data_IF_994546260468
#
_entry.id   IF_994546260468
#
_cell.length_a   1.000
_cell.length_b   1.000
_cell.length_c   1.000
_cell.angle_alpha   90.00
_cell.angle_beta   90.00
_cell.angle_gamma   90.00
#
_symmetry.space_group_name_H-M   'P 1'
#
loop_
_entity.id
_entity.type
_entity.pdbx_description
1 polymer ?
#
# COMPACT_ATOMS: atom_id res chain seq x y z
N UNK A 1 35.76 17.90 21.84
CA UNK A 1 35.42 19.24 22.39
C UNK A 1 36.08 20.21 21.91
N UNK A 2 35.79 20.57 21.08
CA UNK A 2 36.28 22.00 20.52
C UNK A 2 36.05 23.40 21.04
N UNK A 3 36.78 24.09 21.34
CA UNK A 3 36.77 25.36 22.53
C UNK A 3 35.70 25.44 23.82
N UNK A 4 35.63 23.83 24.43
CA UNK A 4 35.36 24.29 26.13
C UNK A 4 33.86 23.79 25.86
N UNK A 5 33.24 24.13 25.29
CA UNK A 5 31.87 24.08 25.10
C UNK A 5 31.31 22.83 25.74
N UNK A 6 30.26 22.69 26.29
CA UNK A 6 29.80 21.33 27.35
C UNK A 6 28.40 21.86 27.23
N UNK A 7 27.14 21.15 26.73
CA UNK A 7 25.88 21.46 27.01
C UNK A 7 25.41 21.99 25.49
N UNK A 8 25.52 22.09 24.45
CA UNK A 8 25.55 22.92 23.17
C UNK A 8 24.42 21.93 22.46
N UNK A 9 23.67 22.56 21.64
CA UNK A 9 22.35 21.91 20.94
C UNK A 9 21.38 22.87 19.77
N UNK A 10 21.80 21.78 18.70
CA UNK A 10 21.11 22.38 17.47
C UNK A 10 20.00 22.14 17.00
N UNK A 11 18.73 23.26 17.10
CA UNK A 11 17.48 22.84 16.93
C UNK A 11 16.85 22.98 15.07
N UNK A 12 16.37 22.29 14.30
CA UNK A 12 15.73 23.18 12.77
C UNK A 12 14.55 23.13 13.03
N UNK A 13 13.70 23.96 12.58
CA UNK A 13 12.69 24.00 12.65
C UNK A 13 11.93 22.83 11.75
N UNK A 14 10.42 22.43 11.99
CA UNK A 14 9.84 21.45 11.35
C UNK A 14 9.48 21.62 10.44
N UNK A 15 9.61 21.17 9.17
CA UNK A 15 8.69 20.69 7.80
C UNK A 15 7.33 21.30 7.79
N UNK A 16 6.51 20.71 8.59
CA UNK A 16 4.83 20.62 8.47
C UNK A 16 4.84 21.43 10.20
N UNK A 17 3.91 22.12 10.22
CA UNK A 17 3.00 22.54 11.29
C UNK A 17 3.66 21.99 13.31
N UNK A 18 4.01 20.57 13.19
CA UNK A 18 4.81 20.04 14.21
C UNK A 18 6.00 20.45 15.10
N UNK A 19 6.40 20.12 15.82
CA UNK A 19 7.32 20.02 16.62
C UNK A 19 8.95 20.45 16.16
N UNK A 20 9.60 21.82 16.56
CA UNK A 20 11.36 21.76 16.04
C UNK A 20 11.74 20.57 16.61
N UNK A 21 12.77 19.93 15.63
CA UNK A 21 13.35 18.74 16.29
C UNK A 21 15.15 19.62 16.64
N UNK A 22 15.72 18.39 17.30
CA UNK A 22 16.81 18.56 18.00
C UNK A 22 17.76 17.48 16.63
N UNK A 23 18.57 18.33 16.37
CA UNK A 23 19.49 17.39 15.32
C UNK A 23 20.68 17.06 15.71
N UNK A 24 21.45 17.80 16.78
CA UNK A 24 22.17 17.37 17.64
C UNK A 24 22.29 18.04 19.19
N UNK A 25 22.80 17.38 20.15
CA UNK A 25 22.73 17.57 21.44
C UNK A 25 24.37 16.84 22.10
N UNK A 26 24.46 17.90 22.51
CA UNK A 26 25.74 17.05 24.01
C UNK A 26 25.29 16.76 25.09
N UNK A 27 23.65 16.60 25.21
CA UNK A 27 22.74 17.22 26.50
C UNK A 27 21.88 16.32 27.09
N UNK A 28 21.77 15.41 25.34
CA UNK A 28 20.08 14.56 26.05
C UNK A 28 19.42 15.18 25.12
N UNK A 29 17.86 14.96 25.23
CA UNK A 29 16.69 15.92 24.95
C UNK A 29 16.60 17.25 24.90
N UNK A 30 15.68 17.67 24.24
CA UNK A 30 15.62 19.56 25.07
C UNK A 30 15.13 19.90 26.08
N UNK A 31 15.41 20.49 27.41
CA UNK A 31 15.19 20.95 28.37
C UNK A 31 13.58 20.88 28.27
N UNK A 32 13.16 21.94 27.41
CA UNK A 32 12.38 22.54 27.08
C UNK A 32 10.81 21.76 26.12
N UNK A 33 11.98 20.23 26.39
CA UNK A 33 11.09 19.31 25.35
C UNK A 33 10.36 18.10 26.79
N UNK A 34 11.26 18.70 27.79
CA UNK A 34 11.06 17.45 28.79
C UNK A 34 10.12 17.79 30.30
N UNK A 35 9.35 19.76 29.72
CA UNK A 35 7.86 19.69 30.59
C UNK A 35 6.81 19.25 29.99
N UNK A 36 5.96 18.62 30.90
CA UNK A 36 4.66 17.64 30.25
C UNK A 36 3.79 18.55 29.45
N UNK A 37 3.62 17.67 27.99
CA UNK A 37 2.62 17.83 27.47
C UNK A 37 1.26 18.74 27.70
N UNK A 38 1.88 19.61 27.10
CA UNK A 38 0.52 21.08 26.23
C UNK A 38 1.78 22.00 25.71
N UNK A 39 2.66 22.39 26.40
CA UNK A 39 3.64 23.31 26.15
C UNK A 39 4.79 23.14 25.23
N UNK A 40 4.98 22.06 24.44
CA UNK A 40 6.04 21.96 23.98
C UNK A 40 6.24 22.52 22.47
N UNK A 41 4.80 22.78 21.52
CA UNK A 41 4.80 23.63 20.76
C UNK A 41 5.02 25.58 20.86
N UNK A 42 5.10 25.43 22.33
CA UNK A 42 4.87 26.74 22.89
C UNK A 42 6.44 26.96 23.19
N UNK A 43 7.01 26.31 23.71
CA UNK A 43 8.92 26.26 24.10
C UNK A 43 9.73 26.72 23.02
N UNK A 44 9.77 26.11 21.80
CA UNK A 44 10.12 26.65 20.33
C UNK A 44 9.54 28.27 19.91
N UNK A 45 8.19 27.80 20.20
CA UNK A 45 7.73 29.36 19.45
C UNK A 45 8.23 30.60 20.46
N UNK A 46 8.68 30.66 21.84
CA UNK A 46 10.01 31.45 22.28
C UNK A 46 11.33 31.56 22.12
N UNK A 47 11.74 30.20 21.63
CA UNK A 47 12.89 29.90 20.74
C UNK A 47 13.41 30.94 19.86
N UNK A 48 12.15 31.54 19.14
CA UNK A 48 12.06 31.98 17.69
C UNK A 48 12.17 33.67 18.11
N UNK A 49 10.74 33.78 19.18
CA UNK A 49 9.99 34.85 19.32
C UNK A 49 11.15 36.15 19.92
N UNK A 50 11.78 36.50 20.91
CA UNK A 50 12.10 37.43 21.53
C UNK A 50 13.28 37.73 21.85
N UNK A 51 14.07 37.25 21.67
CA UNK A 51 16.14 37.07 21.72
C UNK A 51 16.68 37.47 20.58
N UNK A 52 16.92 38.85 21.01
CA UNK A 52 17.85 39.28 20.03
C UNK A 52 19.49 38.37 19.75
N UNK A 53 19.70 38.49 18.31
CA UNK A 53 21.00 36.90 18.03
C UNK A 53 21.48 37.03 18.80
N UNK A 54 22.69 36.45 19.37
CA UNK A 54 24.07 36.95 20.09
C UNK A 54 24.04 37.37 21.48
N UNK A 55 22.77 37.16 22.17
CA UNK A 55 22.41 37.70 23.32
C UNK A 55 22.60 36.51 24.35
N UNK A 56 23.19 37.11 25.21
CA UNK A 56 23.78 36.17 26.70
C UNK A 56 22.37 36.15 27.18
N UNK A 57 21.95 34.76 28.08
CA UNK A 57 20.30 34.91 28.64
C UNK A 57 21.33 33.68 30.11
N UNK A 58 21.19 34.12 31.58
CA UNK A 58 21.39 33.18 32.41
C UNK A 58 20.46 32.63 32.43
N UNK A 59 20.78 31.48 32.68
CA UNK A 59 19.85 30.11 33.19
C UNK A 59 20.46 29.37 34.51
N UNK A 60 19.78 29.42 35.43
CA UNK A 60 20.54 28.94 36.50
C UNK A 60 22.19 29.36 36.58
N UNK A 61 23.07 28.17 36.51
CA UNK A 61 24.54 28.26 36.77
C UNK A 61 25.18 28.31 35.70
N UNK A 62 24.65 28.31 34.55
CA UNK A 62 25.21 28.63 33.24
C UNK A 62 24.70 29.77 32.04
N UNK A 63 25.19 30.44 31.26
CA UNK A 63 24.80 31.78 30.19
C UNK A 63 24.45 30.57 29.06
N UNK A 64 23.11 31.24 28.49
CA UNK A 64 22.82 30.60 27.02
C UNK A 64 22.88 31.68 25.91
N UNK A 65 23.94 31.10 25.08
CA UNK A 65 23.46 31.94 23.66
C UNK A 65 23.24 32.00 22.78
N UNK A 66 22.34 32.26 22.03
CA UNK A 66 21.08 31.77 21.08
C UNK A 66 21.54 32.21 19.56
N UNK A 67 22.21 30.96 18.62
CA UNK A 67 22.65 31.99 17.34
C UNK A 67 22.28 31.24 16.21
N UNK A 68 21.34 31.86 15.35
CA UNK A 68 20.49 31.77 13.99
C UNK A 68 20.74 31.06 12.93
N UNK A 69 20.39 29.85 12.89
CA UNK A 69 20.88 29.34 11.56
C UNK A 69 19.87 29.77 10.53
N UNK A 70 20.69 30.36 9.76
CA UNK A 70 20.00 31.24 8.70
C UNK A 70 20.45 31.13 7.18
N UNK A 71 19.61 31.28 6.38
CA UNK A 71 20.75 31.86 4.94
C UNK A 71 20.43 33.80 4.62
N UNK A 72 20.31 34.21 3.36
CA UNK A 72 20.17 35.01 3.32
C UNK A 72 18.40 35.44 3.10
N UNK A 73 17.34 33.79 2.61
CA UNK A 73 16.75 34.12 2.50
C UNK A 73 14.89 33.82 3.88
N UNK A 74 15.91 32.72 4.41
CA UNK A 74 15.02 31.65 5.24
C UNK A 74 15.94 31.33 6.98
N UNK A 75 15.03 31.73 7.87
CA UNK A 75 15.26 30.73 9.18
C UNK A 75 14.87 29.68 8.98
N UNK A 76 16.00 28.56 9.63
CA UNK A 76 15.92 27.17 9.83
C UNK A 76 15.66 26.55 11.34
N UNK A 77 16.64 27.50 12.05
CA UNK A 77 16.31 26.57 13.00
C UNK A 77 17.79 27.91 13.98
N UNK A 78 18.32 27.02 14.90
CA UNK A 78 18.69 28.15 16.11
C UNK A 78 19.92 27.04 16.83
N UNK A 79 20.94 27.21 17.33
CA UNK A 79 22.30 27.13 17.58
C UNK A 79 22.14 27.48 19.46
N UNK A 80 22.34 26.70 20.14
CA UNK A 80 22.43 27.31 21.68
C UNK A 80 23.69 26.89 21.94
N UNK A 81 24.31 27.56 22.95
CA UNK A 81 25.51 27.37 23.08
C UNK A 81 25.49 27.71 24.62
N UNK A 82 26.15 26.77 25.68
CA UNK A 82 26.16 26.75 27.13
C UNK A 82 27.21 27.18 27.26
N UNK A 83 27.15 28.17 27.97
CA UNK A 83 28.72 28.45 28.76
C UNK A 83 28.55 29.10 29.90
N UNK A 84 29.72 28.98 30.86
CA UNK A 84 29.70 28.64 32.63
C UNK A 84 29.31 30.39 32.58
N UNK A 85 28.36 29.98 33.67
CA UNK A 85 27.99 31.83 33.85
C UNK A 85 28.93 32.87 34.36
N UNK A 86 28.90 34.07 33.58
CA UNK A 86 29.60 35.12 33.46
C UNK A 86 31.18 34.86 32.28
N UNK A 87 30.96 33.71 31.61
CA UNK A 87 31.66 33.43 30.40
C UNK A 87 31.55 34.23 29.13
N UNK A 88 31.96 34.75 28.42
CA UNK A 88 31.54 35.49 27.09
C UNK A 88 32.60 34.92 25.97
N UNK A 89 32.13 34.90 25.14
CA UNK A 89 32.77 34.54 23.37
C UNK A 89 34.21 35.69 23.54
N UNK A 90 34.96 34.91 22.97
CA UNK A 90 36.12 35.72 22.68
C UNK A 90 35.89 36.12 21.51
N UNK A 91 36.64 37.01 20.70
CA UNK A 91 36.24 37.56 19.15
C UNK A 91 36.46 36.48 18.25
N UNK A 92 37.35 35.57 18.18
CA UNK A 92 37.73 34.70 17.15
C UNK A 92 36.70 33.65 17.53
N UNK A 93 36.37 33.25 18.55
CA UNK A 93 35.14 32.16 18.94
C UNK A 93 34.01 33.10 18.27
N UNK A 94 33.47 34.39 18.37
CA UNK A 94 32.03 34.06 18.28
C UNK A 94 32.31 34.37 16.41
N UNK A 95 33.24 34.69 15.52
CA UNK A 95 33.89 34.52 14.62
C UNK A 95 33.12 33.17 13.74
N UNK A 96 34.07 32.05 14.32
CA UNK A 96 34.07 31.16 13.88
C UNK A 96 32.34 30.92 14.30
N UNK A 97 32.23 30.57 15.29
CA UNK A 97 30.43 30.69 15.50
C UNK A 97 29.62 31.20 14.92
N UNK A 98 29.67 32.19 14.23
CA UNK A 98 29.50 32.96 13.11
C UNK A 98 29.71 32.21 11.60
N UNK A 99 30.72 32.01 11.38
CA UNK A 99 30.88 31.25 9.94
C UNK A 99 30.25 30.42 9.77
N UNK A 100 30.45 29.18 10.97
CA UNK A 100 29.70 27.47 11.26
C UNK A 100 28.12 28.30 11.04
N UNK A 101 27.38 28.96 11.66
CA UNK A 101 25.75 29.18 11.73
C UNK A 101 25.57 29.15 10.36
N UNK A 102 26.17 30.62 9.69
CA UNK A 102 25.73 30.58 8.50
C UNK A 102 26.13 29.18 7.46
N UNK A 103 27.10 28.51 7.41
CA UNK A 103 27.58 27.89 6.45
C UNK A 103 26.49 26.21 6.88
N UNK A 104 26.20 26.37 7.95
CA UNK A 104 25.07 25.34 8.49
C UNK A 104 23.83 25.61 7.74
N UNK A 105 23.58 27.00 8.20
CA UNK A 105 22.53 27.88 7.79
C UNK A 105 22.09 27.37 5.67
N UNK A 106 23.34 27.88 5.36
CA UNK A 106 23.51 27.76 3.77
C UNK A 106 23.14 26.35 3.10
N UNK A 107 24.08 25.29 4.09
CA UNK A 107 23.51 23.68 3.72
C UNK A 107 22.17 23.23 3.88
N UNK A 108 21.63 24.35 5.28
CA UNK A 108 20.17 23.17 5.39
C UNK A 108 18.83 24.15 4.30
N UNK A 109 19.45 25.16 3.61
CA UNK A 109 18.57 25.83 2.51
C UNK A 109 18.88 25.15 1.44
N UNK A 110 20.07 24.31 1.03
CA UNK A 110 20.33 24.06 -0.02
C UNK A 110 19.57 22.67 0.21
N UNK A 111 20.00 21.85 1.00
CA UNK A 111 18.82 20.57 1.91
C UNK A 111 17.50 20.54 0.86
N UNK A 112 16.78 21.92 1.71
CA UNK A 112 15.62 22.05 2.07
C UNK A 112 14.83 22.17 0.67
N UNK A 113 15.65 23.48 -0.69
CA UNK A 113 15.48 23.13 -1.34
C UNK A 113 15.73 22.34 -2.91
N UNK A 114 16.57 21.33 -2.34
CA UNK A 114 16.70 19.84 -3.28
C UNK A 114 15.49 18.80 -2.93
N UNK A 115 15.45 18.89 -1.89
CA UNK A 115 14.05 18.56 -1.66
C UNK A 115 12.34 18.92 -2.29
N UNK A 116 12.31 19.90 -2.10
CA UNK A 116 10.86 20.72 -2.85
C UNK A 116 11.01 20.34 -4.19
N UNK A 117 12.34 20.59 -4.85
CA UNK A 117 12.43 20.54 -6.50
C UNK A 117 11.94 18.74 -6.16
N UNK A 118 12.73 17.74 -5.92
CA UNK A 118 12.61 16.27 -5.68
C UNK A 118 10.43 16.21 -6.06
N UNK A 119 10.54 16.86 -4.83
CA UNK A 119 8.45 16.39 -4.48
C UNK A 119 7.77 17.60 -5.53
N UNK A 120 8.41 18.49 -6.29
CA UNK A 120 7.57 19.59 -7.64
C UNK A 120 8.05 18.17 -8.80
N UNK A 121 9.26 17.50 -8.54
CA UNK A 121 9.21 16.64 -9.70
C UNK A 121 8.53 15.31 -9.47
N UNK A 122 8.36 14.86 -8.74
CA UNK A 122 7.21 13.74 -8.25
C UNK A 122 5.86 14.45 -8.58
N UNK A 123 5.24 15.08 -8.21
CA UNK A 123 3.86 15.99 -8.59
C UNK A 123 3.63 16.02 -9.80
N UNK A 124 4.80 16.58 -10.50
CA UNK A 124 4.62 16.98 -12.14
C UNK A 124 4.51 15.54 -13.18
N UNK A 125 5.81 14.65 -12.31
CA UNK A 125 5.39 13.14 -13.21
C UNK A 125 3.90 12.84 -12.91
N UNK A 126 3.44 12.64 -11.57
CA UNK A 126 1.95 12.01 -11.11
C UNK A 126 0.85 12.98 -12.09
N UNK A 127 1.19 13.99 -12.61
CA UNK A 127 0.23 15.06 -13.09
C UNK A 127 0.37 14.88 -14.45
N UNK A 128 1.39 14.47 -15.05
CA UNK A 128 1.86 13.76 -16.52
C UNK A 128 1.40 12.64 -16.62
N UNK A 129 1.04 11.78 -15.53
CA UNK A 129 0.71 10.20 -15.99
C UNK A 129 -1.04 10.17 -15.68
N UNK A 130 -1.44 11.33 -14.46
CA UNK A 130 -2.56 11.36 -14.79
C UNK A 130 -3.32 11.73 -15.65
N UNK A 131 -2.54 12.90 -16.78
CA UNK A 131 -3.45 13.05 -17.89
C UNK A 131 -3.35 12.00 -18.61
N UNK A 132 -2.59 11.00 -18.56
CA UNK A 132 -2.09 9.93 -19.87
C UNK A 132 -3.32 9.19 -19.27
N UNK A 133 -3.63 9.19 -17.90
CA UNK A 133 -4.78 8.17 -17.50
C UNK A 133 -6.06 8.14 -17.93
N UNK A 134 -5.86 9.78 -17.99
CA UNK A 134 -7.75 10.04 -18.37
C UNK A 134 -8.06 10.20 -19.63
N UNK A 135 -6.49 10.67 -20.62
CA UNK A 135 -6.36 10.22 -22.10
C UNK A 135 -6.91 8.93 -22.64
N UNK A 136 -6.22 8.05 -22.00
CA UNK A 136 -6.32 6.33 -22.57
C UNK A 136 -7.76 6.21 -21.51
N UNK A 137 -8.43 6.31 -20.82
CA UNK A 137 -9.89 6.32 -20.50
C UNK A 137 -11.04 6.37 -21.14
N UNK A 138 -10.91 7.50 -21.65
CA UNK A 138 -11.75 8.60 -22.39
C UNK A 138 -11.52 7.92 -23.82
N UNK A 139 -10.61 7.60 -24.18
CA UNK A 139 -10.47 6.62 -25.50
C UNK A 139 -11.35 5.53 -25.85
N UNK A 140 -10.85 4.44 -24.21
CA UNK A 140 -11.51 3.41 -24.45
C UNK A 140 -12.81 3.51 -23.82
N UNK A 141 -13.52 4.31 -23.30
CA UNK A 141 -15.17 4.28 -22.97
C UNK A 141 -15.63 4.73 -24.23
N UNK A 142 -14.93 5.54 -25.20
CA UNK A 142 -15.41 6.13 -26.30
C UNK A 142 -15.57 5.21 -27.33
N UNK A 143 -14.67 4.30 -27.58
CA UNK A 143 -14.81 3.12 -28.47
C UNK A 143 -15.64 2.09 -27.99
N UNK A 144 -15.96 1.81 -26.51
CA UNK A 144 -16.90 0.84 -26.57
C UNK A 144 -18.58 1.66 -26.55
N UNK A 145 -18.70 2.58 -26.30
CA UNK A 145 -19.66 3.67 -26.72
C UNK A 145 -20.32 3.17 -27.85
N UNK A 146 -19.36 3.39 -29.04
CA UNK A 146 -19.81 3.14 -30.27
C UNK A 146 -19.91 1.66 -30.85
N UNK A 147 -18.74 1.14 -30.04
CA UNK A 147 -19.40 -0.34 -30.57
C UNK A 147 -20.79 -0.76 -29.98
N UNK A 148 -21.18 -0.47 -28.72
CA UNK A 148 -22.72 -0.84 -27.92
C UNK A 148 -23.53 -0.29 -28.93
N UNK A 149 -23.63 0.95 -29.40
CA UNK A 149 -24.42 1.65 -30.13
C UNK A 149 -24.59 0.95 -31.74
N UNK A 150 -23.37 0.53 -32.14
CA UNK A 150 -23.18 -0.49 -33.40
C UNK A 150 -24.15 -2.03 -33.26
N UNK A 151 -23.78 -2.32 -32.08
CA UNK A 151 -24.39 -3.83 -31.29
C UNK A 151 -26.31 -3.43 -31.52
N UNK A 152 -26.67 -2.86 -30.90
CA UNK A 152 -27.72 -2.73 -30.37
C UNK A 152 -28.83 -2.48 -31.52
N UNK A 153 -28.77 -2.56 -32.98
CA UNK A 153 -29.80 -2.79 -33.66
C UNK A 153 -29.10 -3.86 -34.65
N UNK A 154 -27.87 -4.59 -33.93
CA UNK A 154 -28.26 -6.18 -34.87
C UNK A 154 -28.78 -7.53 -34.18
N UNK A 155 -28.59 -6.84 -32.58
CA UNK A 155 -29.30 -7.83 -31.73
C UNK A 155 -31.00 -7.87 -31.97
N UNK A 156 -31.23 -9.15 -32.09
CA UNK A 156 -33.04 -10.08 -31.83
C UNK A 156 -33.06 -10.14 -33.91
N UNK A 157 -32.30 -9.75 -34.43
CA UNK A 157 -32.36 -10.41 -35.88
C UNK A 157 -31.47 -11.60 -36.25
N UNK A 158 -32.16 -12.62 -36.63
CA UNK A 158 -31.28 -13.71 -36.65
C UNK A 158 -30.45 -13.90 -38.16
N UNK A 159 -31.10 -13.01 -39.58
CA UNK A 159 -30.18 -12.63 -40.68
C UNK A 159 -29.15 -11.75 -40.31
N UNK A 160 -28.73 -11.12 -39.12
CA UNK A 160 -27.54 -9.83 -38.69
C UNK A 160 -26.77 -10.68 -37.71
N UNK A 161 -26.92 -12.11 -37.46
CA UNK A 161 -26.25 -12.48 -36.15
C UNK A 161 -24.77 -12.64 -35.78
N UNK A 162 -24.28 -13.21 -36.81
CA UNK A 162 -22.82 -12.95 -37.71
C UNK A 162 -22.18 -11.75 -37.85
N UNK A 163 -23.03 -10.71 -38.02
CA UNK A 163 -22.65 -9.09 -37.56
C UNK A 163 -22.67 -9.08 -36.09
N UNK A 164 -23.62 -9.03 -35.41
CA UNK A 164 -23.39 -9.03 -34.00
C UNK A 164 -22.40 -9.71 -33.06
N UNK A 165 -22.40 -10.87 -33.54
CA UNK A 165 -21.42 -11.95 -32.55
C UNK A 165 -19.94 -11.20 -33.05
N UNK A 166 -19.46 -10.25 -34.61
CA UNK A 166 -18.69 -9.76 -34.42
C UNK A 166 -18.10 -8.31 -33.60
N UNK A 167 -19.43 -7.80 -33.67
CA UNK A 167 -19.37 -6.44 -32.72
C UNK A 167 -19.16 -7.05 -31.56
N UNK A 168 -19.91 -7.90 -30.89
CA UNK A 168 -19.16 -8.41 -29.48
C UNK A 168 -17.87 -9.05 -29.04
N UNK A 169 -17.11 -9.41 -30.40
CA UNK A 169 -15.94 -9.85 -29.78
C UNK A 169 -15.12 -8.65 -30.21
N UNK A 170 -14.90 -7.66 -30.77
CA UNK A 170 -14.48 -6.44 -30.83
C UNK A 170 -14.75 -6.01 -29.68
N UNK A 171 -16.06 -5.41 -28.83
CA UNK A 171 -16.52 -5.03 -27.83
C UNK A 171 -15.48 -6.02 -26.43
N UNK A 172 -15.11 -7.01 -26.95
CA UNK A 172 -14.87 -8.05 -25.45
C UNK A 172 -13.21 -7.93 -25.66
N UNK A 173 -12.60 -7.73 -27.12
CA UNK A 173 -11.04 -7.33 -27.08
C UNK A 173 -10.75 -6.04 -26.85
N UNK A 174 -11.86 -5.07 -27.05
CA UNK A 174 -11.89 -3.66 -26.47
C UNK A 174 -11.58 -3.23 -24.86
N UNK A 175 -12.28 -4.33 -24.21
CA UNK A 175 -12.75 -4.27 -22.60
C UNK A 175 -11.26 -4.47 -22.17
N UNK A 176 -10.81 -6.21 -22.63
CA UNK A 176 -9.61 -6.26 -22.15
C UNK A 176 -8.52 -5.71 -22.30
N UNK A 177 -8.40 -5.34 -23.63
CA UNK A 177 -7.17 -3.94 -24.22
C UNK A 177 -7.21 -2.13 -22.95
N UNK A 178 -8.28 -2.12 -23.11
CA UNK A 178 -8.53 -1.66 -21.83
C UNK A 178 -8.20 -1.68 -20.24
N UNK A 179 -8.30 -2.65 -19.97
CA UNK A 179 -7.96 -2.87 -18.23
C UNK A 179 -6.41 -3.15 -18.47
N UNK A 180 -6.06 -4.03 -19.22
CA UNK A 180 -4.50 -3.98 -19.53
C UNK A 180 -3.78 -2.67 -19.64
N UNK A 181 -4.16 -1.71 -20.21
CA UNK A 181 -3.75 -0.35 -19.76
C UNK A 181 -3.76 0.05 -18.44
N UNK A 182 -4.59 0.32 -18.05
CA UNK A 182 -5.62 0.50 -16.95
C UNK A 182 -4.51 -0.29 -15.92
N UNK A 183 -4.45 -1.13 -16.24
CA UNK A 183 -3.05 -2.23 -14.79
C UNK A 183 -1.90 -1.97 -15.24
N UNK A 184 -1.29 -2.16 -16.29
CA UNK A 184 0.27 -1.35 -16.62
C UNK A 184 0.41 0.18 -16.32
N UNK A 185 -0.59 1.35 -16.00
CA UNK A 185 -0.32 1.92 -15.35
C UNK A 185 -0.91 1.78 -14.02
N UNK A 186 -1.67 1.67 -13.28
CA UNK A 186 -1.22 0.91 -12.14
C UNK A 186 0.05 0.15 -11.10
N UNK A 187 0.44 -0.78 -12.29
CA UNK A 187 2.23 -1.24 -11.56
C UNK A 187 3.21 0.01 -12.16
N UNK A 188 3.04 0.97 -12.80
CA UNK A 188 3.77 2.00 -13.24
C UNK A 188 3.79 3.01 -12.13
N UNK A 189 2.47 3.21 -11.17
CA UNK A 189 2.27 4.21 -10.33
C UNK A 189 2.60 3.97 -8.89
N UNK A 190 3.09 2.30 -8.87
CA UNK A 190 4.03 1.45 -7.68
C UNK A 190 5.08 1.67 -7.85
N UNK A 191 5.91 2.55 -6.99
CA UNK A 191 7.00 2.43 -6.67
C UNK A 191 7.50 1.20 -6.15
N UNK A 192 8.59 1.17 -7.22
CA UNK A 192 8.89 -0.17 -7.52
C UNK A 192 10.30 -0.43 -6.12
N UNK A 193 9.99 -0.59 -4.59
CA UNK A 193 10.93 -1.33 -4.25
C UNK A 193 11.87 -2.01 -4.26
N UNK A 194 12.79 -2.07 -5.47
CA UNK A 194 13.41 -3.37 -5.94
C UNK A 194 14.40 -3.70 -5.47
N UNK A 195 14.20 -4.52 -4.43
CA UNK A 195 15.18 -5.38 -3.74
C UNK A 195 14.60 -6.28 -2.52
N UNK A 196 14.87 -7.22 -1.53
CA UNK A 196 13.98 -7.85 -0.31
C UNK A 196 14.95 -6.45 0.58
N UNK A 197 13.42 -6.09 2.10
CA UNK A 197 13.77 -5.13 2.81
C UNK A 197 15.08 -5.26 3.29
N UNK A 198 15.45 -6.49 3.83
CA UNK A 198 17.26 -6.68 4.30
C UNK A 198 18.12 -5.77 3.03
N UNK A 199 18.17 -6.22 2.21
CA UNK A 199 19.12 -5.94 1.24
C UNK A 199 18.63 -4.44 1.21
N UNK A 200 17.67 -3.82 1.14
CA UNK A 200 17.64 -2.34 0.59
C UNK A 200 17.56 -1.58 2.16
N UNK A 201 17.80 -2.21 3.33
CA UNK A 201 18.70 -1.53 4.79
C UNK A 201 19.58 -1.89 4.99
N UNK A 202 20.23 -2.73 4.56
CA UNK A 202 21.90 -3.54 4.71
C UNK A 202 22.32 -2.21 3.59
N UNK A 203 22.12 -2.27 2.74
CA UNK A 203 22.82 -1.18 1.02
C UNK A 203 22.59 0.38 1.63
N UNK A 204 21.44 0.79 2.80
CA UNK A 204 21.28 2.13 3.41
C UNK A 204 22.26 2.21 4.22
N UNK A 205 22.48 1.20 5.02
CA UNK A 205 23.50 1.40 6.22
C UNK A 205 25.16 1.14 5.36
N UNK A 206 25.57 0.71 5.08
CA UNK A 206 26.44 0.47 4.20
C UNK A 206 27.09 2.28 3.42
N UNK A 207 25.85 2.71 2.57
CA UNK A 207 26.17 3.82 2.47
C UNK A 207 26.58 4.72 3.56
N UNK A 208 25.86 5.47 4.34
CA UNK A 208 25.83 5.89 5.69
C UNK A 208 27.32 5.29 6.46
N UNK A 209 27.53 4.32 6.74
CA UNK A 209 28.92 3.77 6.98
C UNK A 209 29.69 4.38 6.51
N UNK A 210 29.64 4.44 4.95
CA UNK A 210 30.76 4.40 3.67
C UNK A 210 31.14 6.72 3.83
N UNK A 211 29.74 7.28 3.85
CA UNK A 211 29.87 8.51 4.10
C UNK A 211 30.01 8.98 6.09
N UNK A 212 29.75 8.27 6.71
CA UNK A 212 30.48 9.18 8.10
C UNK A 212 31.24 8.02 8.99
N UNK A 213 32.25 8.75 9.64
CA UNK A 213 33.53 8.29 10.24
C UNK A 213 32.66 7.24 11.58
N UNK A 214 31.74 6.51 11.40
CA UNK A 214 31.30 6.12 12.08
C UNK A 214 30.77 4.54 12.01
N UNK A 215 31.14 3.16 12.64
CA UNK A 215 30.83 2.11 12.34
C UNK A 215 29.53 1.96 12.65
N UNK A 216 28.88 1.56 11.52
CA UNK A 216 27.34 0.93 11.97
C UNK A 216 27.25 0.00 11.55
N UNK A 217 26.52 -1.11 12.64
CA UNK A 217 26.00 -2.94 11.61
C UNK A 217 24.73 -2.89 11.92
N UNK A 218 24.01 -3.34 11.20
CA UNK A 218 22.69 -3.85 11.03
C UNK A 218 22.47 -4.60 11.87
N UNK A 219 21.70 -4.72 12.71
CA UNK A 219 21.12 -6.40 13.46
C UNK A 219 19.87 -6.23 13.59
N UNK A 220 19.06 -7.88 12.18
CA UNK A 220 18.57 -7.75 11.65
C UNK A 220 17.65 -8.85 13.03
N UNK A 221 18.79 -9.40 14.02
CA UNK A 221 17.80 -10.14 14.99
C UNK A 221 17.43 -9.05 16.25
N UNK A 222 16.23 -9.04 16.43
CA UNK A 222 15.65 -8.43 17.84
C UNK A 222 15.97 -9.78 18.88
N UNK A 223 16.65 -9.38 20.18
CA UNK A 223 16.96 -10.30 20.90
C UNK A 223 15.37 -10.82 21.92
N UNK A 224 14.42 -10.01 21.77
CA UNK A 224 13.25 -9.58 22.43
C UNK A 224 11.90 -10.47 21.50
N UNK A 225 12.00 -10.32 20.17
CA UNK A 225 11.23 -10.84 19.23
C UNK A 225 11.32 -11.70 18.26
N UNK A 226 10.38 -12.53 18.76
CA UNK A 226 9.93 -14.13 18.36
C UNK A 226 8.87 -14.18 17.34
N UNK A 227 9.28 -14.83 16.22
CA UNK A 227 7.98 -15.32 15.28
C UNK A 227 7.33 -16.77 15.90
N UNK A 228 6.00 -16.19 15.89
CA UNK A 228 4.86 -17.42 16.52
C UNK A 228 4.10 -17.81 15.41
N UNK A 229 3.54 -18.77 14.76
CA UNK A 229 2.83 -19.23 14.39
C UNK A 229 2.06 -20.35 14.62
N UNK A 230 0.54 -20.21 14.20
CA UNK A 230 -0.48 -21.61 14.47
C UNK A 230 -0.69 -22.30 14.06
N UNK A 231 -0.17 -23.60 14.48
CA UNK A 231 -0.18 -24.88 13.89
C UNK A 231 -1.40 -25.09 13.67
N UNK A 232 -1.21 -26.29 11.67
CA UNK A 232 -2.49 -26.68 10.89
C UNK A 232 -2.08 -28.11 10.74
N UNK A 233 -2.70 -29.04 10.57
CA UNK A 233 -2.49 -30.37 9.57
C UNK A 233 -3.86 -30.47 8.92
N UNK A 234 -3.16 -31.49 7.81
CA UNK A 234 -4.06 -31.89 7.14
C UNK A 234 -4.14 -33.40 7.01
N UNK A 235 -5.85 -33.28 7.60
CA UNK A 235 -6.17 -34.63 7.32
C UNK A 235 -7.88 -35.02 6.75
N UNK A 236 -7.22 -36.18 5.52
CA UNK A 236 -8.29 -36.33 4.81
C UNK A 236 -8.64 -35.36 4.00
N UNK A 237 -8.06 -34.46 3.58
CA UNK A 237 -8.06 -33.60 2.75
C UNK A 237 -8.89 -32.36 3.64
N UNK A 238 -9.12 -32.48 4.55
CA UNK A 238 -9.50 -31.18 5.28
C UNK A 238 -8.63 -30.80 6.58
N UNK A 239 -8.40 -29.14 6.53
CA UNK A 239 -7.86 -28.75 7.23
C UNK A 239 -7.94 -28.63 9.18
N UNK A 240 -7.42 -28.86 9.80
CA UNK A 240 -7.65 -29.54 11.49
C UNK A 240 -6.76 -28.28 11.83
N UNK A 241 -7.34 -27.14 12.45
CA UNK A 241 -6.25 -26.06 13.44
C UNK A 241 -6.02 -26.71 14.71
N UNK A 242 -4.76 -26.77 14.89
CA UNK A 242 -4.80 -27.67 15.96
C UNK A 242 -4.40 -26.43 17.44
N UNK A 243 -4.71 -25.01 17.14
CA UNK A 243 -5.05 -24.29 18.25
C UNK A 243 -3.59 -24.36 19.07
N UNK A 244 -2.72 -24.43 18.63
CA UNK A 244 -1.30 -24.47 19.09
C UNK A 244 -0.30 -23.51 18.17
N UNK A 245 0.00 -22.51 19.35
CA UNK A 245 1.00 -21.59 18.81
C UNK A 245 2.64 -22.35 18.90
N UNK A 246 3.07 -21.92 17.89
CA UNK A 246 5.04 -22.64 17.80
C UNK A 246 5.25 -21.71 17.46
N UNK A 247 7.21 -21.44 17.78
CA UNK A 247 8.08 -20.72 17.03
C UNK A 247 8.25 -21.01 15.51
N UNK A 248 8.71 -20.27 15.09
CA UNK A 248 8.74 -20.12 13.73
C UNK A 248 7.98 -19.35 12.68
N UNK A 249 8.20 -18.82 11.52
CA UNK A 249 7.19 -19.14 10.15
C UNK A 249 6.35 -19.65 10.33
N UNK A 250 5.21 -19.39 9.62
CA UNK A 250 4.17 -20.52 9.25
C UNK A 250 4.98 -21.43 7.85
N UNK A 251 4.89 -22.67 7.48
CA UNK A 251 5.41 -23.58 7.09
C UNK A 251 4.65 -23.24 5.49
N UNK A 252 3.10 -23.38 5.50
CA UNK A 252 2.67 -23.33 4.40
C UNK A 252 1.37 -22.23 4.59
N UNK A 253 0.74 -21.58 3.54
CA UNK A 253 -0.60 -21.03 3.42
C UNK A 253 -1.64 -21.40 3.01
N UNK A 254 -2.67 -21.30 3.90
CA UNK A 254 -4.02 -22.68 4.04
C UNK A 254 -5.09 -21.54 2.99
N UNK A 255 -5.14 -20.45 2.36
CA UNK A 255 -6.33 -19.06 2.12
C UNK A 255 -7.05 -20.79 1.48
N UNK A 256 -6.38 -21.29 0.27
CA UNK A 256 -7.79 -21.82 -0.40
C UNK A 256 -8.76 -22.65 0.28
N UNK A 257 -7.82 -23.86 1.17
CA UNK A 257 -8.76 -24.50 2.07
C UNK A 257 -9.59 -23.86 3.27
N UNK A 258 -9.13 -22.72 3.15
CA UNK A 258 -10.13 -21.78 4.36
C UNK A 258 -11.16 -21.43 3.24
N UNK A 259 -10.75 -21.12 2.47
CA UNK A 259 -12.15 -20.54 1.37
C UNK A 259 -13.15 -21.82 1.09
N UNK A 260 -12.27 -23.36 1.04
CA UNK A 260 -13.62 -24.26 0.78
C UNK A 260 -14.46 -24.62 1.71
N UNK A 261 -13.68 -24.22 2.95
CA UNK A 261 -14.71 -24.60 4.36
C UNK A 261 -15.45 -23.33 4.64
N UNK A 262 -15.22 -22.32 3.90
CA UNK A 262 -16.25 -20.70 4.47
C UNK A 262 -17.27 -21.13 3.16
N UNK A 263 -17.53 -22.39 2.43
CA UNK A 263 -18.36 -22.70 1.45
C UNK A 263 -18.54 -21.47 0.22
N UNK A 264 -17.18 -21.12 0.07
CA UNK A 264 -16.89 -20.28 -1.44
C UNK A 264 -17.00 -21.37 -2.42
N UNK A 265 -17.72 -21.12 -3.76
CA UNK A 265 -18.36 -22.33 -4.73
C UNK A 265 -17.05 -23.49 -5.36
N UNK A 266 -17.38 -24.13 -5.89
CA UNK A 266 -16.28 -25.10 -5.68
C UNK A 266 -15.63 -24.88 -7.27
N UNK A 267 -15.83 -24.17 -8.23
CA UNK A 267 -15.87 -23.43 -9.24
C UNK A 267 -14.85 -22.15 -9.46
N UNK A 268 -14.89 -21.64 -8.14
CA UNK A 268 -13.83 -20.11 -7.92
C UNK A 268 -12.50 -21.11 -6.99
N UNK A 269 -12.94 -22.00 -5.87
CA UNK A 269 -11.87 -22.93 -5.31
C UNK A 269 -10.61 -23.67 -6.77
N UNK A 270 -11.51 -24.47 -7.56
CA UNK A 270 -10.75 -25.13 -8.25
C UNK A 270 -9.67 -23.93 -8.89
N UNK A 271 -10.35 -23.09 -9.66
CA UNK A 271 -9.60 -21.71 -10.34
C UNK A 271 -8.46 -21.19 -9.21
N UNK A 272 -8.74 -20.98 -8.10
CA UNK A 272 -7.79 -20.57 -7.38
C UNK A 272 -6.38 -20.99 -6.97
N UNK A 273 -6.84 -22.82 -6.86
CA UNK A 273 -5.84 -23.68 -7.16
C UNK A 273 -4.88 -23.69 -8.22
N UNK A 274 -5.55 -23.36 -9.07
CA UNK A 274 -4.39 -23.61 -10.44
C UNK A 274 -3.41 -22.11 -10.45
N UNK A 275 -4.51 -21.36 -9.87
CA UNK A 275 -3.45 -19.83 -10.07
C UNK A 275 -2.63 -19.55 -9.18
N UNK A 276 -2.90 -20.49 -7.85
CA UNK A 276 -1.59 -20.84 -6.69
C UNK A 276 -0.52 -21.51 -7.73
N UNK A 277 -0.65 -22.88 -8.03
CA UNK A 277 0.23 -23.31 -7.94
C UNK A 277 0.98 -23.47 -9.65
N UNK A 278 0.48 -22.07 -10.56
CA UNK A 278 1.60 -21.32 -11.26
C UNK A 278 2.49 -20.25 -10.92
N UNK A 279 1.65 -19.51 -9.92
CA UNK A 279 2.67 -18.49 -9.00
C UNK A 279 3.55 -19.24 -8.05
N UNK A 280 2.89 -20.59 -7.84
CA UNK A 280 4.36 -21.59 -7.02
C UNK A 280 5.24 -21.85 -8.23
N UNK A 281 4.96 -22.42 -9.36
CA UNK A 281 5.93 -22.85 -10.05
C UNK A 281 6.58 -21.78 -10.62
N UNK A 282 6.60 -20.57 -11.04
CA UNK A 282 7.58 -19.80 -11.31
C UNK A 282 7.99 -19.35 -10.36
N UNK A 283 8.98 -19.88 -9.32
CA UNK A 283 9.81 -19.11 -8.68
C UNK A 283 10.88 -18.60 -8.74
N UNK A 284 10.84 -17.08 -8.62
CA UNK A 284 12.22 -16.37 -8.99
C UNK A 284 12.49 -15.75 -10.63
N UNK A 285 11.49 -15.46 -10.92
CA UNK A 285 11.35 -13.95 -11.58
C UNK A 285 9.89 -12.88 -11.46
N UNK A 286 9.98 -11.53 -10.76
CA UNK A 286 8.92 -11.02 -11.22
C UNK A 286 7.76 -11.00 -12.08
N UNK A 287 6.90 -12.61 -11.75
CA UNK A 287 5.90 -12.56 -12.71
C UNK A 287 5.18 -11.07 -12.69
N UNK A 288 4.89 -10.85 -13.86
CA UNK A 288 3.40 -9.67 -14.31
C UNK A 288 2.49 -10.44 -14.28
N UNK A 289 1.78 -9.96 -13.20
CA UNK A 289 0.51 -10.59 -13.34
C UNK A 289 -0.85 -10.29 -14.67
N UNK A 290 -0.01 -9.65 -15.26
CA UNK A 290 -0.26 -9.67 -17.04
C UNK A 290 -0.61 -10.44 -17.75
N UNK A 291 -0.08 -11.63 -17.67
CA UNK A 291 -0.53 -12.85 -17.99
C UNK A 291 -1.83 -14.12 -17.40
N UNK A 292 -2.45 -13.63 -16.99
CA UNK A 292 -3.62 -13.79 -16.21
C UNK A 292 -4.72 -13.31 -17.19
N UNK A 293 -5.43 -14.12 -18.13
CA UNK A 293 -6.56 -13.87 -18.94
C UNK A 293 -7.87 -13.22 -17.94
N UNK A 294 -8.20 -12.07 -17.54
CA UNK A 294 -9.69 -12.08 -16.31
C UNK A 294 -10.95 -12.65 -16.81
N UNK A 295 -10.52 -13.21 -18.30
CA UNK A 295 -11.33 -13.97 -19.64
C UNK A 295 -11.14 -15.27 -20.27
N UNK A 296 -9.97 -15.98 -19.57
CA UNK A 296 -9.58 -17.32 -20.15
C UNK A 296 -10.40 -18.07 -19.98
N UNK A 297 -10.99 -18.53 -21.43
CA UNK A 297 -12.00 -19.47 -21.77
C UNK A 297 -12.01 -20.72 -20.90
N UNK A 298 -12.08 -21.15 -19.77
CA UNK A 298 -12.25 -22.63 -19.05
C UNK A 298 -12.94 -23.25 -19.91
N UNK A 299 -12.27 -24.53 -20.94
CA UNK A 299 -13.28 -25.14 -21.53
C UNK A 299 -13.51 -26.20 -20.13
N UNK A 300 -14.30 -25.82 -19.80
CA UNK A 300 -14.48 -26.27 -18.51
C UNK A 300 -15.86 -25.29 -17.59
N UNK A 301 -16.49 -24.51 -17.97
CA UNK A 301 -17.54 -23.95 -17.73
C UNK A 301 -18.20 -25.35 -18.13
N UNK A 302 -18.34 -26.34 -17.84
CA UNK A 302 -19.42 -27.97 -17.78
C UNK A 302 -20.74 -27.00 -17.88
N UNK A 303 -21.73 -26.74 -18.84
CA UNK A 303 -22.60 -26.45 -18.40
C UNK A 303 -23.72 -27.01 -17.58
N UNK A 304 -24.48 -26.28 -16.78
CA UNK A 304 -24.81 -27.23 -15.74
C UNK A 304 -25.97 -28.44 -15.57
N UNK A 305 -24.98 -29.68 -15.61
CA UNK A 305 -25.60 -31.11 -15.66
C UNK A 305 -26.80 -31.54 -15.68
N UNK A 306 -26.94 -31.39 -17.31
CA UNK A 306 -28.77 -31.54 -17.92
C UNK A 306 -29.50 -31.67 -16.54
N UNK A 307 -30.31 -31.26 -16.47
CA UNK A 307 -31.33 -31.67 -15.56
C UNK A 307 -31.75 -33.25 -15.06
N UNK A 308 -31.40 -33.84 -14.12
CA UNK A 308 -31.25 -35.03 -14.22
C UNK A 308 -33.02 -35.61 -15.32
N UNK A 309 -32.91 -36.32 -15.88
CA UNK A 309 -33.65 -37.33 -16.51
C UNK A 309 -35.31 -37.02 -15.85
N UNK A 310 -36.07 -36.56 -15.81
CA UNK A 310 -37.68 -35.85 -15.21
C UNK A 310 -38.17 -37.63 -14.96
N UNK A 311 -38.23 -37.82 -13.55
CA UNK A 311 -39.01 -38.74 -12.94
C UNK A 311 -40.16 -39.06 -14.18
N UNK A 312 -40.58 -40.09 -13.92
CA UNK A 312 -41.98 -40.91 -14.46
C UNK A 312 -43.48 -40.06 -14.07
N UNK A 313 -43.16 -39.52 -12.60
CA UNK A 313 -43.87 -38.84 -11.83
C UNK A 313 -44.33 -37.65 -12.96
N UNK A 314 -42.68 -36.78 -12.56
CA UNK A 314 -42.95 -34.93 -13.27
C UNK A 314 -42.96 -35.20 -14.58
N UNK A 315 -43.08 -36.30 -15.31
CA UNK A 315 -43.52 -36.00 -17.23
C UNK A 315 -45.02 -36.13 -16.87
N UNK A 316 -45.78 -36.97 -16.20
CA UNK A 316 -47.24 -37.38 -16.16
C UNK A 316 -48.09 -36.15 -15.20
N UNK A 317 -47.13 -35.83 -14.33
CA UNK A 317 -47.93 -34.31 -13.88
C UNK A 317 -47.50 -33.10 -14.61
N UNK A 318 -46.91 -32.94 -15.49
CA UNK A 318 -46.66 -31.83 -16.72
C UNK A 318 -47.91 -32.24 -17.86
N UNK A 319 -48.15 -33.43 -18.18
CA UNK A 319 -48.98 -33.53 -19.25
C UNK A 319 -50.56 -33.80 -18.21
N UNK A 320 -51.10 -33.35 -17.07
CA UNK A 320 -52.19 -33.09 -16.62
C UNK A 320 -52.21 -31.39 -17.07
N UNK A 321 -53.97 -31.38 -17.36
CA UNK A 321 -54.56 -29.63 -17.31
C UNK A 321 -55.53 -30.19 -16.68
N UNK A 322 -55.14 -29.43 -15.38
CA UNK A 322 -56.59 -29.16 -14.43
C UNK A 322 -57.93 -28.60 -14.57
N UNK A 323 -57.92 -27.30 -15.54
CA UNK A 323 -58.95 -27.17 -15.95
C UNK A 323 -59.61 -27.42 -16.82
N UNK A 324 -59.90 -28.38 -17.67
CA UNK A 324 -60.62 -29.31 -18.85
C UNK A 324 -60.77 -30.88 -18.06
N UNK A 325 -60.22 -31.00 -16.67
CA UNK A 325 -60.46 -32.38 -15.92
C UNK A 325 -62.02 -32.48 -15.06
N UNK A 326 -62.65 -33.05 -15.23
CA UNK A 326 -63.86 -33.56 -14.30
C UNK A 326 -63.53 -34.03 -12.98
N UNK A 327 -64.18 -33.40 -11.97
CA UNK A 327 -63.92 -34.28 -10.29
C UNK A 327 -63.38 -35.28 -10.29
N UNK A 328 -64.30 -36.36 -11.17
CA UNK A 328 -63.69 -37.64 -11.48
C UNK A 328 -62.64 -38.08 -12.06
N UNK A 329 -62.13 -37.28 -13.14
CA UNK A 329 -60.80 -37.69 -13.90
C UNK A 329 -60.03 -37.35 -13.24
N UNK A 330 -59.78 -35.95 -12.25
CA UNK A 330 -58.74 -35.52 -11.65
C UNK A 330 -58.74 -36.48 -10.37
N UNK A 331 -59.74 -37.34 -9.78
CA UNK A 331 -59.49 -38.24 -8.62
C UNK A 331 -58.60 -38.95 -9.36
N UNK A 332 -58.97 -39.98 -10.44
CA UNK A 332 -58.07 -40.68 -11.22
C UNK A 332 -56.74 -40.86 -11.23
N UNK A 333 -56.51 -39.26 -11.68
CA UNK A 333 -55.13 -38.76 -11.83
C UNK A 333 -54.38 -38.64 -10.65
N UNK A 334 -54.91 -38.67 -9.38
CA UNK A 334 -54.24 -38.19 -8.71
C UNK A 334 -53.59 -39.57 -8.24
N UNK A 335 -54.66 -40.54 -8.12
CA UNK A 335 -54.25 -42.18 -8.00
C UNK A 335 -53.18 -42.51 -9.33
N UNK A 336 -53.19 -42.11 -10.05
CA UNK A 336 -51.92 -42.76 -11.10
C UNK A 336 -50.81 -42.12 -10.99
N UNK A 337 -50.69 -41.19 -10.68
CA UNK A 337 -49.31 -40.19 -10.16
C UNK A 337 -48.90 -40.66 -8.75
N UNK A 338 -49.78 -41.55 -7.94
CA UNK A 338 -48.95 -42.15 -6.47
C UNK A 338 -49.02 -43.45 -6.88
N UNK A 339 -50.02 -44.13 -7.63
CA UNK A 339 -48.94 -45.80 -8.37
C UNK A 339 -47.58 -45.22 -9.13
N UNK A 340 -47.20 -44.54 -9.48
CA UNK A 340 -46.13 -43.62 -10.00
C UNK A 340 -44.62 -43.44 -9.47
N UNK A 341 -45.21 -43.18 -8.45
CA UNK A 341 -44.62 -42.12 -7.28
C UNK A 341 -43.78 -43.67 -6.17
N UNK A 342 -44.40 -44.80 -6.37
CA UNK A 342 -44.10 -45.84 -5.05
C UNK A 342 -43.46 -47.17 -5.73
N UNK A 343 -42.80 -46.77 -6.89
CA UNK A 343 -41.64 -48.01 -7.88
C UNK A 343 -40.32 -47.69 -7.42
#
# INVERSE_FOLDING_TARGET
QVAGLKGSLACIEPRHDGPAMVIASTLGPCPDRASTALDAALACALCRGDAAPWTYQSEGDHDLLRVPLRDTERHYGMLRLVLVRGQRLEGWQRQLVEALSRHMGMALGAARRSEQERLLGLQEERSVIARELHDSLAQALSYMKIQVSLLQPLVGDPARSADALTTLADLREGVNAAYRQLRELLVSFRLKMTGDFPDLLQSAVEEYASKGKVELRLETRLAHVCNLSMRAREWSGELVFLHEAAPGAADRSYGVQVAKLAGVPPAVVTRAREVLDRLEGEKTTAISLDDLPLFARTAGWAEPAAPPPSSAVEDALRAIEPDELSPREALEALYRLKGLGRR
#
